data_IF_379866355149
#
_entry.id   IF_379866355149
#
_cell.length_a   1.000
_cell.length_b   1.000
_cell.length_c   1.000
_cell.angle_alpha   90.00
_cell.angle_beta   90.00
_cell.angle_gamma   90.00
#
_symmetry.space_group_name_H-M   'P 1'
#
loop_
_entity.id
_entity.type
_entity.pdbx_description
1 polymer ?
#
# COMPACT_ATOMS: atom_id res chain seq x y z
N UNK A 1 4.19 13.38 8.29
CA UNK A 1 6.15 13.32 8.01
C UNK A 1 6.11 13.83 6.45
N UNK A 2 7.20 14.49 5.96
CA UNK A 2 7.78 14.55 4.84
C UNK A 2 8.13 13.16 4.02
N UNK A 3 7.77 13.07 2.78
CA UNK A 3 8.34 11.94 1.83
C UNK A 3 9.77 12.35 1.50
N UNK A 4 10.56 10.69 2.06
CA UNK A 4 11.76 10.41 2.30
C UNK A 4 12.43 10.53 0.71
N UNK A 5 11.64 10.56 -0.25
CA UNK A 5 11.94 10.56 -1.28
C UNK A 5 12.08 12.12 -2.04
N UNK A 6 13.13 12.78 -2.77
CA UNK A 6 13.04 13.51 -4.14
C UNK A 6 11.19 13.29 -4.49
N UNK A 7 10.71 15.32 -4.51
CA UNK A 7 9.45 14.87 -5.27
C UNK A 7 9.58 14.75 -6.64
N UNK A 8 8.76 14.33 -7.38
CA UNK A 8 8.45 13.81 -8.73
C UNK A 8 8.67 15.19 -9.37
N UNK A 9 9.79 14.45 -10.27
CA UNK A 9 10.07 15.45 -11.99
C UNK A 9 8.77 16.03 -12.58
N UNK A 10 8.78 17.49 -12.22
CA UNK A 10 7.94 18.45 -12.89
C UNK A 10 7.26 17.91 -14.47
N UNK A 11 8.66 17.52 -15.31
CA UNK A 11 7.50 16.88 -16.93
C UNK A 11 6.68 15.59 -16.85
N UNK A 12 7.01 14.79 -15.66
CA UNK A 12 5.95 13.35 -15.30
C UNK A 12 5.41 14.24 -14.61
N UNK A 13 4.76 14.77 -13.55
CA UNK A 13 4.17 15.66 -13.33
C UNK A 13 3.07 16.15 -14.38
N UNK A 14 3.61 16.58 -15.15
CA UNK A 14 2.42 17.60 -16.16
C UNK A 14 1.97 16.45 -17.23
N UNK A 15 3.03 15.59 -17.34
CA UNK A 15 2.49 14.25 -18.02
C UNK A 15 1.17 13.45 -17.51
N UNK A 16 1.22 12.72 -16.49
CA UNK A 16 0.05 11.95 -16.06
C UNK A 16 -0.96 12.85 -15.62
N UNK A 17 -0.90 14.36 -15.07
CA UNK A 17 -2.11 15.16 -14.63
C UNK A 17 -3.05 14.70 -15.37
N UNK A 18 -3.14 14.75 -16.40
CA UNK A 18 -4.42 14.91 -17.53
C UNK A 18 -5.10 13.06 -17.20
N UNK A 19 -4.51 12.43 -17.11
CA UNK A 19 -5.18 11.01 -16.70
C UNK A 19 -5.24 10.90 -14.74
N UNK A 20 -4.61 11.65 -14.81
CA UNK A 20 -4.83 11.78 -13.37
C UNK A 20 -6.17 12.44 -12.95
N UNK A 21 -6.81 13.14 -13.31
CA UNK A 21 -7.57 14.57 -13.25
C UNK A 21 -8.86 13.78 -13.94
N UNK A 22 -8.79 12.81 -15.19
CA UNK A 22 -9.94 12.15 -15.83
C UNK A 22 -10.13 11.21 -14.61
N UNK A 23 -9.10 10.03 -13.85
CA UNK A 23 -9.43 9.04 -13.10
C UNK A 23 -10.28 9.58 -11.15
N UNK A 24 -9.66 10.98 -11.36
CA UNK A 24 -9.38 11.62 -10.07
C UNK A 24 -8.76 11.28 -9.05
N UNK A 25 -7.49 10.62 -9.66
CA UNK A 25 -6.11 10.37 -8.60
C UNK A 25 -5.31 11.43 -8.27
N UNK A 26 -5.92 12.30 -7.90
CA UNK A 26 -5.28 13.90 -7.65
C UNK A 26 -3.98 13.62 -6.45
N UNK A 27 -3.52 12.87 -5.99
CA UNK A 27 -2.15 12.39 -5.30
C UNK A 27 -0.79 11.88 -6.17
N UNK A 28 -1.96 11.29 -7.29
CA UNK A 28 -0.91 10.21 -7.79
C UNK A 28 -0.15 10.97 -8.84
N UNK A 29 0.07 12.43 -9.38
CA UNK A 29 0.93 12.98 -10.41
C UNK A 29 2.41 13.06 -9.59
N UNK A 30 1.63 13.49 -8.30
CA UNK A 30 3.61 13.55 -6.83
C UNK A 30 4.36 12.60 -6.89
N UNK A 31 3.60 11.18 -6.65
CA UNK A 31 4.19 10.15 -6.42
C UNK A 31 4.61 8.77 -7.82
N UNK A 32 4.22 9.59 -9.11
CA UNK A 32 4.02 8.56 -10.25
C UNK A 32 5.45 8.34 -10.22
N UNK A 33 6.87 9.03 -9.77
CA UNK A 33 8.27 8.76 -10.18
C UNK A 33 8.17 6.85 -9.34
N UNK A 34 7.66 7.20 -7.82
CA UNK A 34 8.16 6.31 -6.91
C UNK A 34 7.06 4.79 -7.51
N UNK A 35 5.95 4.56 -7.99
CA UNK A 35 5.22 4.01 -8.96
C UNK A 35 6.00 3.43 -10.15
N UNK A 36 6.78 3.91 -11.00
CA UNK A 36 7.49 3.96 -11.49
C UNK A 36 8.70 3.21 -11.64
N UNK A 37 9.24 4.04 -10.66
CA UNK A 37 10.51 3.33 -9.79
C UNK A 37 10.41 1.49 -9.35
N UNK A 38 9.00 1.26 -8.66
CA UNK A 38 8.72 0.13 -8.14
C UNK A 38 8.37 -1.08 -8.99
N UNK A 39 7.35 -0.47 -10.04
CA UNK A 39 7.27 -1.17 -11.29
C UNK A 39 8.64 -1.50 -12.04
N UNK A 40 9.28 -0.61 -12.09
CA UNK A 40 10.57 -1.25 -13.17
C UNK A 40 12.05 -1.93 -11.49
N UNK A 41 11.81 -1.52 -10.36
CA UNK A 41 12.15 -2.30 -9.57
C UNK A 41 11.98 -3.77 -9.01
N UNK A 42 10.92 -4.05 -9.51
CA UNK A 42 10.25 -5.07 -9.00
C UNK A 42 10.16 -6.34 -10.26
N UNK A 43 10.13 -5.45 -11.26
CA UNK A 43 11.03 -6.25 -12.82
C UNK A 43 12.16 -7.10 -12.70
N UNK A 44 13.50 -5.61 -12.51
CA UNK A 44 14.43 -6.09 -12.36
C UNK A 44 14.50 -7.42 -10.98
N UNK A 45 14.08 -7.43 -10.36
CA UNK A 45 14.23 -8.40 -9.05
C UNK A 45 13.33 -9.36 -9.65
N UNK A 46 12.20 -9.68 -10.53
CA UNK A 46 12.01 -11.03 -10.98
C UNK A 46 12.80 -11.67 -11.77
N UNK A 47 12.92 -10.49 -12.83
CA UNK A 47 14.16 -11.35 -14.46
C UNK A 47 15.71 -11.49 -13.48
N UNK A 48 16.27 -10.95 -13.16
CA UNK A 48 17.37 -10.71 -12.66
C UNK A 48 17.70 -10.83 -11.45
N UNK A 49 17.46 -10.61 -10.34
CA UNK A 49 17.84 -10.82 -8.93
C UNK A 49 17.52 -11.89 -8.38
N UNK A 50 16.02 -12.69 -8.66
CA UNK A 50 15.61 -13.64 -8.18
C UNK A 50 16.31 -14.96 -9.00
N UNK A 51 16.30 -15.07 -10.23
CA UNK A 51 17.27 -15.89 -11.08
C UNK A 51 18.51 -16.09 -9.91
N UNK A 52 19.36 -15.02 -9.96
CA UNK A 52 20.61 -14.96 -9.53
C UNK A 52 20.39 -16.07 -8.32
N UNK A 53 19.91 -14.91 -7.03
CA UNK A 53 19.60 -15.36 -5.96
C UNK A 53 19.47 -16.94 -5.68
N UNK A 54 18.41 -17.56 -6.38
CA UNK A 54 17.75 -18.52 -6.44
C UNK A 54 18.56 -19.71 -6.49
N UNK A 55 19.61 -19.11 -7.98
CA UNK A 55 20.25 -20.18 -8.72
C UNK A 55 21.99 -20.19 -7.62
N UNK A 56 21.85 -19.44 -6.65
CA UNK A 56 23.23 -19.23 -5.44
C UNK A 56 22.52 -20.26 -4.39
N UNK A 57 21.01 -19.71 -3.78
CA UNK A 57 20.61 -20.44 -2.69
C UNK A 57 20.63 -22.01 -2.92
N UNK A 58 19.83 -22.47 -4.08
CA UNK A 58 19.15 -23.50 -4.30
C UNK A 58 19.52 -24.00 -5.83
N UNK A 59 21.15 -24.05 -5.58
CA UNK A 59 21.55 -24.38 -7.14
C UNK A 59 21.16 -25.26 -8.01
N UNK A 60 20.45 -26.80 -7.14
CA UNK A 60 20.55 -27.96 -7.58
C UNK A 60 19.10 -27.91 -7.72
N UNK A 61 17.84 -27.44 -7.27
CA UNK A 61 16.53 -27.18 -7.37
C UNK A 61 15.87 -26.43 -8.27
N UNK A 62 16.43 -25.39 -8.25
CA UNK A 62 16.16 -24.08 -8.98
C UNK A 62 16.93 -24.46 -11.01
N UNK A 63 17.95 -24.97 -10.92
CA UNK A 63 18.55 -24.97 -11.83
C UNK A 63 17.38 -26.43 -12.53
N UNK A 64 17.15 -27.26 -12.15
CA UNK A 64 16.45 -28.21 -12.19
C UNK A 64 14.91 -28.04 -12.49
N UNK A 65 14.25 -26.85 -12.31
CA UNK A 65 12.88 -26.78 -12.28
C UNK A 65 12.79 -26.46 -13.94
N UNK A 66 11.48 -26.93 -14.21
CA UNK A 66 10.93 -26.76 -15.79
C UNK A 66 10.42 -24.64 -15.65
N UNK A 67 10.86 -24.39 -17.24
CA UNK A 67 10.20 -22.87 -17.17
C UNK A 67 9.33 -22.49 -16.63
N UNK A 68 8.39 -23.07 -16.60
CA UNK A 68 6.67 -22.62 -15.98
C UNK A 68 6.97 -22.59 -14.49
N UNK A 69 7.91 -23.85 -13.90
CA UNK A 69 7.60 -23.88 -12.71
C UNK A 69 8.74 -22.60 -12.06
N UNK A 70 9.77 -21.67 -12.84
CA UNK A 70 10.78 -20.98 -12.65
C UNK A 70 10.14 -19.88 -12.36
N UNK A 71 9.24 -19.78 -13.09
CA UNK A 71 8.14 -18.15 -13.51
C UNK A 71 7.30 -18.36 -11.84
N UNK A 72 6.83 -19.14 -11.21
CA UNK A 72 6.05 -19.54 -10.13
C UNK A 72 7.29 -19.06 -9.22
N UNK A 73 8.16 -19.84 -9.09
CA UNK A 73 9.31 -19.16 -8.12
C UNK A 73 9.78 -17.89 -8.09
N UNK A 74 9.91 -17.30 -9.03
CA UNK A 74 10.06 -15.92 -8.90
C UNK A 74 9.27 -15.08 -8.75
N UNK A 75 8.35 -15.29 -8.90
CA UNK A 75 7.10 -14.64 -8.91
C UNK A 75 6.93 -14.62 -7.02
N UNK A 76 7.38 -16.04 -6.47
CA UNK A 76 7.14 -16.22 -5.12
C UNK A 76 7.97 -15.17 -4.66
N UNK A 77 9.69 -15.46 -4.92
CA UNK A 77 11.08 -14.27 -4.12
C UNK A 77 10.82 -12.91 -4.54
N UNK A 78 10.09 -12.41 -5.22
CA UNK A 78 9.11 -10.78 -5.90
C UNK A 78 8.34 -10.64 -4.97
N UNK A 79 7.51 -11.22 -4.54
CA UNK A 79 6.13 -11.32 -3.26
C UNK A 79 7.06 -10.91 -1.99
N UNK A 80 8.00 -11.95 -1.83
CA UNK A 80 8.62 -12.31 -0.32
C UNK A 80 9.24 -11.21 -0.42
N UNK A 81 9.72 -10.59 -1.10
CA UNK A 81 10.85 -9.18 -1.21
C UNK A 81 10.02 -8.33 -0.78
N UNK A 82 8.78 -7.78 -1.81
CA UNK A 82 7.90 -6.79 -1.94
C UNK A 82 6.84 -6.92 -0.44
N UNK A 83 7.00 -8.00 0.46
CA UNK A 83 6.30 -7.68 1.42
C UNK A 83 6.72 -7.95 2.60
N UNK A 84 8.05 -8.33 2.88
CA UNK A 84 8.96 -7.79 3.90
C UNK A 84 9.54 -6.58 3.43
N UNK A 85 9.36 -5.59 2.25
CA UNK A 85 9.89 -4.25 2.51
C UNK A 85 8.85 -3.44 2.40
N UNK A 86 7.65 -3.25 1.98
CA UNK A 86 6.44 -2.72 1.82
C UNK A 86 6.20 -2.17 3.63
N UNK A 87 5.95 -3.87 4.31
CA UNK A 87 5.34 -3.95 5.79
C UNK A 87 6.45 -3.27 6.85
N UNK A 88 7.63 -3.86 6.26
CA UNK A 88 8.74 -2.76 7.33
C UNK A 88 8.69 -1.53 6.93
N UNK A 89 8.54 -0.73 5.99
CA UNK A 89 8.51 0.68 5.72
C UNK A 89 7.22 1.22 6.68
N UNK A 90 6.19 0.47 6.18
CA UNK A 90 4.37 0.62 6.55
C UNK A 90 4.41 0.89 8.41
N UNK A 91 5.35 -0.33 8.80
CA UNK A 91 5.96 -0.02 10.44
C UNK A 91 5.94 1.29 10.66
N UNK A 92 7.38 0.98 10.52
CA UNK A 92 8.76 2.83 10.05
C UNK A 92 8.02 3.92 9.90
N UNK A 93 6.83 4.28 9.24
CA UNK A 93 5.86 5.36 8.86
C UNK A 93 4.66 5.37 10.33
N UNK A 94 3.91 4.37 10.80
CA UNK A 94 3.37 4.28 12.00
C UNK A 94 4.31 4.68 12.82
N UNK A 95 5.36 4.44 13.14
CA UNK A 95 5.88 4.68 14.46
C UNK A 95 6.28 5.96 14.38
N UNK A 96 7.03 6.75 13.16
CA UNK A 96 7.38 7.96 13.13
C UNK A 96 6.91 9.18 12.86
N UNK A 97 5.61 8.72 12.41
CA UNK A 97 4.79 9.86 11.78
C UNK A 97 3.96 10.58 12.80
N UNK A 98 4.32 11.28 13.27
CA UNK A 98 3.79 12.18 14.63
C UNK A 98 2.04 12.98 13.87
N UNK A 99 2.45 13.29 12.96
CA UNK A 99 1.30 14.04 12.30
C UNK A 99 0.11 13.25 12.24
N UNK A 100 0.57 11.50 11.90
CA UNK A 100 -0.52 10.69 11.52
C UNK A 100 -0.87 10.13 12.94
N UNK A 101 -0.12 10.20 14.01
CA UNK A 101 -0.58 10.07 14.95
C UNK A 101 -1.49 10.70 15.49
N UNK A 102 -1.71 11.95 15.32
CA UNK A 102 -2.45 12.56 16.12
C UNK A 102 -3.79 13.54 15.23
N UNK A 103 -3.81 12.69 14.11
CA UNK A 103 -5.03 12.75 13.27
C UNK A 103 -6.24 11.86 14.05
N UNK A 104 -7.19 13.21 14.27
CA UNK A 104 -8.50 12.82 14.67
C UNK A 104 -9.44 11.84 13.57
N UNK A 105 -10.75 11.90 13.67
CA UNK A 105 -11.56 10.88 12.97
C UNK A 105 -11.83 11.71 11.10
N UNK A 106 -11.69 13.12 11.43
CA UNK A 106 -11.77 14.21 9.78
C UNK A 106 -9.98 13.53 9.28
N UNK A 107 -9.45 13.54 10.04
CA UNK A 107 -7.87 13.68 9.48
C UNK A 107 -7.57 12.14 8.90
N UNK A 108 -8.64 11.07 9.81
CA UNK A 108 -8.37 9.44 9.30
C UNK A 108 -8.41 9.22 7.95
N UNK A 109 -9.68 10.04 7.62
CA UNK A 109 -10.20 9.82 6.59
C UNK A 109 -9.97 10.76 5.25
N UNK A 110 -9.24 11.83 5.45
CA UNK A 110 -9.10 12.67 4.62
C UNK A 110 -8.04 13.23 4.46
N UNK A 111 -6.72 13.17 5.92
CA UNK A 111 -5.91 13.29 5.97
C UNK A 111 -4.49 12.35 5.12
N UNK A 112 -3.42 13.45 4.73
CA UNK A 112 -2.66 12.73 3.42
C UNK A 112 -1.17 13.45 4.64
N UNK A 113 -0.21 12.46 4.26
CA UNK A 113 1.38 12.81 4.90
C UNK A 113 1.52 12.05 3.57
N UNK A 114 2.90 12.85 3.15
CA UNK A 114 3.76 12.38 2.06
C UNK A 114 4.47 10.98 2.72
N UNK A 115 4.82 10.34 3.49
CA UNK A 115 5.42 9.66 3.78
C UNK A 115 4.21 7.90 3.43
N UNK A 116 2.85 8.53 3.96
CA UNK A 116 1.53 7.80 3.68
C UNK A 116 1.62 7.64 1.94
N UNK A 117 1.64 8.54 1.47
CA UNK A 117 1.76 8.91 -0.07
C UNK A 117 2.71 7.63 -0.57
N UNK A 118 3.58 7.95 -0.46
CA UNK A 118 5.07 7.27 -0.47
C UNK A 118 4.80 5.52 -0.51
N UNK A 119 4.13 5.44 1.07
CA UNK A 119 3.81 3.68 0.94
C UNK A 119 2.83 3.37 -0.03
N UNK A 120 1.63 4.19 -0.43
CA UNK A 120 1.15 3.97 -1.40
C UNK A 120 1.32 4.06 -2.97
N UNK A 121 2.48 4.82 -3.41
CA UNK A 121 3.01 4.77 -4.70
C UNK A 121 3.52 3.61 -4.83
N UNK A 122 4.44 3.08 -3.70
CA UNK A 122 5.32 1.86 -3.75
C UNK A 122 4.66 0.19 -4.08
N UNK A 123 3.75 0.32 -2.88
CA UNK A 123 2.44 -0.58 -2.99
C UNK A 123 2.43 -0.28 -4.50
N UNK A 124 1.49 0.86 -4.95
CA UNK A 124 1.06 0.53 -6.24
C UNK A 124 1.67 0.22 -7.36
N UNK A 125 2.79 0.22 -7.66
CA UNK A 125 3.93 0.21 -8.64
C UNK A 125 3.98 -1.14 -8.41
N UNK A 126 3.94 -1.57 -7.40
CA UNK A 126 4.15 -3.23 -7.11
C UNK A 126 2.78 -3.86 -7.51
N UNK A 127 1.55 -3.67 -7.65
CA UNK A 127 0.36 -4.22 -7.97
C UNK A 127 0.13 -4.05 -9.24
N UNK A 128 0.77 -3.01 -9.53
CA UNK A 128 0.50 -2.68 -11.27
C UNK A 128 1.87 -3.50 -11.78
N UNK A 129 3.25 -4.32 -11.51
CA UNK A 129 3.87 -5.09 -11.59
C UNK A 129 2.64 -6.57 -11.94
N UNK A 130 2.09 -6.54 -10.47
CA UNK A 130 1.94 -8.05 -10.40
C UNK A 130 0.45 -8.11 -11.40
N UNK A 131 -0.46 -7.23 -11.50
CA UNK A 131 -0.89 -7.21 -12.76
C UNK A 131 -0.27 -7.70 -13.81
N UNK A 132 0.51 -7.06 -14.33
CA UNK A 132 1.61 -7.18 -15.59
C UNK A 132 1.88 -8.87 -16.07
N UNK A 133 2.28 -9.25 -14.77
CA UNK A 133 2.71 -10.25 -14.62
C UNK A 133 2.10 -11.30 -14.70
N UNK A 134 0.71 -11.10 -13.92
CA UNK A 134 -0.48 -12.15 -13.97
C UNK A 134 -0.97 -12.32 -15.25
N UNK A 135 -0.98 -11.25 -16.16
CA UNK A 135 -1.52 -11.22 -17.52
C UNK A 135 -0.71 -11.79 -18.13
N UNK A 136 0.50 -11.34 -18.44
CA UNK A 136 1.25 -11.91 -19.39
C UNK A 136 2.01 -13.48 -18.85
N UNK A 137 2.00 -13.97 -17.90
CA UNK A 137 2.33 -15.31 -17.24
C UNK A 137 0.91 -15.73 -16.59
N UNK A 138 -0.19 -15.80 -17.26
CA UNK A 138 -1.85 -16.35 -17.25
C UNK A 138 -1.81 -17.73 -16.91
N UNK A 139 -1.18 -18.37 -17.88
CA UNK A 139 -1.40 -19.81 -18.23
C UNK A 139 -0.59 -20.42 -16.89
N UNK A 140 0.17 -19.63 -16.10
CA UNK A 140 1.41 -20.54 -14.98
C UNK A 140 0.57 -19.83 -13.66
N UNK A 141 0.22 -18.39 -13.45
CA UNK A 141 0.00 -17.92 -12.33
C UNK A 141 -1.68 -18.24 -12.20
N UNK A 142 -2.65 -18.27 -13.26
CA UNK A 142 -3.81 -19.03 -13.08
C UNK A 142 -4.87 -17.59 -13.33
N UNK A 143 -6.11 -17.82 -12.87
CA UNK A 143 -7.27 -16.79 -13.08
C UNK A 143 -7.10 -16.71 -11.50
N UNK A 144 -6.93 -16.94 -10.23
CA UNK A 144 -6.89 -16.35 -8.68
C UNK A 144 -6.05 -15.23 -8.72
N UNK A 145 -4.66 -15.23 -9.13
CA UNK A 145 -3.69 -14.55 -9.03
C UNK A 145 -3.95 -13.24 -10.29
N UNK A 146 -4.56 -13.46 -10.95
CA UNK A 146 -5.02 -12.18 -12.05
C UNK A 146 -5.92 -10.96 -11.28
N UNK A 147 -7.21 -12.28 -10.30
CA UNK A 147 -8.44 -11.51 -9.79
C UNK A 147 -7.49 -10.63 -8.31
N UNK A 148 -6.78 -11.45 -8.04
CA UNK A 148 -5.81 -10.83 -6.69
C UNK A 148 -5.23 -9.17 -6.64
N UNK A 149 -3.91 -9.58 -8.52
CA UNK A 149 -3.96 -8.27 -9.02
C UNK A 149 -4.85 -6.85 -9.35
N UNK A 150 -5.73 -7.52 -9.79
CA UNK A 150 -7.02 -6.26 -10.10
C UNK A 150 -6.98 -5.95 -9.06
N UNK A 151 -7.99 -6.63 -7.64
CA UNK A 151 -8.45 -5.87 -7.00
C UNK A 151 -7.36 -5.09 -5.85
N UNK A 152 -6.34 -5.51 -5.93
CA UNK A 152 -5.14 -4.89 -5.17
C UNK A 152 -4.64 -3.55 -5.56
N UNK A 153 -4.80 -3.72 -7.19
CA UNK A 153 -4.48 -2.26 -7.75
C UNK A 153 -5.78 -1.74 -7.70
N UNK A 154 -6.60 -1.98 -7.50
CA UNK A 154 -7.71 -1.07 -7.39
C UNK A 154 -8.18 -0.13 -5.93
N UNK A 155 -7.76 -1.42 -4.67
CA UNK A 155 -7.95 -0.79 -3.86
C UNK A 155 -6.89 0.45 -3.35
N UNK A 156 -5.43 -0.02 -4.32
CA UNK A 156 -4.58 1.00 -4.19
C UNK A 156 -4.26 2.01 -4.84
N UNK A 157 -5.16 1.88 -6.01
CA UNK A 157 -5.27 3.31 -6.65
C UNK A 157 -6.21 4.50 -6.06
N UNK A 158 -7.45 3.77 -5.21
CA UNK A 158 -7.99 4.73 -4.48
C UNK A 158 -7.57 5.21 -3.43
N UNK A 159 -6.15 4.95 -2.67
CA UNK A 159 -5.18 6.10 -2.23
C UNK A 159 -4.80 6.95 -2.80
N UNK A 160 -4.91 7.78 -3.83
CA UNK A 160 -4.62 8.46 -5.12
C UNK A 160 -5.65 9.56 -4.89
N UNK A 161 -7.12 8.89 -4.45
CA UNK A 161 -8.03 9.75 -4.22
C UNK A 161 -7.83 10.56 -2.21
N UNK A 162 -7.31 11.27 -2.06
CA UNK A 162 -7.31 11.72 -0.32
C UNK A 162 -8.23 11.26 0.24
N UNK A 163 -8.45 9.98 0.35
CA UNK A 163 -9.34 9.46 0.85
C UNK A 163 -9.09 8.06 1.43
N UNK A 164 -9.44 7.72 3.15
CA UNK A 164 -8.71 6.15 3.51
C UNK A 164 -7.42 6.37 3.37
N UNK A 165 -6.52 7.10 3.32
CA UNK A 165 -5.17 7.12 2.95
C UNK A 165 -4.51 6.24 4.68
N UNK A 166 -4.97 7.23 5.56
CA UNK A 166 -4.54 6.50 6.72
C UNK A 166 -4.75 5.17 7.44
N UNK A 167 -6.00 4.52 6.78
CA UNK A 167 -6.26 3.31 6.78
C UNK A 167 -5.51 2.11 5.68
N UNK A 168 -5.51 2.49 4.54
CA UNK A 168 -4.47 1.98 3.24
C UNK A 168 -2.77 1.64 3.73
N UNK A 169 -2.41 2.26 4.48
CA UNK A 169 -1.33 2.47 5.64
C UNK A 169 -1.30 0.55 6.13
N UNK A 170 -2.78 0.95 6.99
CA UNK A 170 -2.61 -0.15 7.80
C UNK A 170 -2.82 -1.70 7.03
N UNK A 171 -3.96 -1.21 6.26
CA UNK A 171 -4.29 -2.58 5.22
C UNK A 171 -2.81 -3.46 4.73
N UNK A 172 -1.92 -2.35 4.06
CA UNK A 172 -0.62 -2.90 4.01
C UNK A 172 0.23 -3.47 5.08
N UNK A 173 -0.21 -3.64 6.19
CA UNK A 173 -0.05 -4.41 7.16
C UNK A 173 -0.31 -5.98 7.06
N UNK A 174 -1.74 -6.10 6.55
CA UNK A 174 -1.82 -7.03 5.82
C UNK A 174 -1.22 -8.22 5.28
N UNK A 175 0.09 -7.75 4.02
CA UNK A 175 0.74 -8.60 3.89
C UNK A 175 1.88 -9.13 5.09
N UNK A 176 1.72 -8.86 6.33
CA UNK A 176 3.14 -9.37 7.05
C UNK A 176 3.01 -10.95 7.11
N UNK A 177 1.73 -11.84 6.80
CA UNK A 177 1.84 -12.91 6.61
C UNK A 177 2.27 -13.56 5.42
N UNK A 178 2.30 -12.74 4.75
CA UNK A 178 2.69 -13.33 3.10
C UNK A 178 4.48 -13.21 3.26
N UNK A 179 5.56 -13.31 3.66
CA UNK A 179 6.53 -13.65 3.94
C UNK A 179 6.64 -15.32 4.50
N UNK A 180 5.54 -15.52 5.37
CA UNK A 180 5.37 -16.78 5.80
C UNK A 180 5.06 -17.85 5.55
N UNK A 181 4.27 -17.16 4.18
CA UNK A 181 3.62 -18.22 3.31
C UNK A 181 4.16 -18.39 2.12
N UNK A 182 5.21 -17.75 1.55
CA UNK A 182 6.20 -17.87 0.88
C UNK A 182 7.53 -18.75 1.53
N UNK A 183 7.82 -18.59 2.24
CA UNK A 183 8.70 -19.74 3.37
C UNK A 183 8.31 -20.92 3.12
N UNK A 184 6.79 -20.84 3.56
CA UNK A 184 6.04 -22.32 3.61
C UNK A 184 6.24 -23.15 2.21
N UNK A 185 5.17 -22.21 1.00
CA UNK A 185 5.30 -22.88 -0.21
C UNK A 185 7.03 -22.77 -1.00
N UNK A 186 8.06 -22.37 -0.84
CA UNK A 186 9.56 -22.87 -0.75
C UNK A 186 9.63 -23.90 0.65
N UNK A 187 9.64 -24.34 1.34
CA UNK A 187 9.65 -25.41 2.05
C UNK A 187 9.27 -26.67 1.28
N UNK A 188 7.87 -26.93 0.58
CA UNK A 188 7.26 -27.47 -0.26
C UNK A 188 7.88 -27.78 -1.62
N UNK A 189 8.67 -26.63 -1.89
CA UNK A 189 9.45 -26.95 -3.49
C UNK A 189 10.39 -27.50 -3.00
N UNK A 190 11.21 -27.49 -1.86
CA UNK A 190 12.34 -28.06 -1.58
C UNK A 190 12.72 -29.17 -1.07
N UNK A 191 11.54 -29.97 -0.97
CA UNK A 191 11.16 -31.43 -0.92
C UNK A 191 11.55 -31.12 0.78
N UNK A 192 10.77 -30.12 1.93
CA UNK A 192 11.07 -30.25 3.02
C UNK A 192 10.36 -29.92 4.13
N UNK A 193 9.01 -30.69 2.93
CA UNK A 193 8.18 -31.01 3.49
C UNK A 193 7.75 -32.07 4.83
N UNK A 194 7.12 -31.77 6.21
CA UNK A 194 7.38 -32.28 7.38
C UNK A 194 8.61 -32.03 8.31
N UNK A 195 9.42 -31.10 7.96
CA UNK A 195 10.39 -30.45 8.43
C UNK A 195 10.05 -30.27 9.89
N UNK A 196 10.92 -29.89 10.74
CA UNK A 196 10.65 -29.00 11.96
C UNK A 196 10.42 -27.62 11.79
N UNK A 197 11.48 -27.22 10.63
CA UNK A 197 11.16 -25.38 9.47
C UNK A 197 10.06 -25.26 8.97
N UNK A 198 9.50 -26.15 8.38
CA UNK A 198 7.95 -26.09 8.05
C UNK A 198 6.94 -25.96 9.13
N UNK A 199 7.36 -26.77 10.41
CA UNK A 199 6.04 -26.78 11.33
C UNK A 199 6.15 -25.34 11.86
N UNK A 200 7.30 -24.89 12.45
CA UNK A 200 7.22 -23.84 13.24
C UNK A 200 6.92 -22.67 11.89
N UNK A 201 7.35 -22.71 11.02
CA UNK A 201 6.99 -21.63 9.93
C UNK A 201 5.01 -21.70 10.17
N UNK A 202 4.76 -22.71 9.41
CA UNK A 202 3.31 -22.80 9.76
C UNK A 202 2.79 -22.15 10.83
N UNK A 203 2.99 -22.76 12.06
CA UNK A 203 2.44 -22.13 13.13
C UNK A 203 2.67 -20.24 13.24
N UNK A 204 3.81 -20.06 12.61
CA UNK A 204 3.97 -18.87 12.78
C UNK A 204 3.10 -17.91 11.58
N UNK A 205 2.92 -18.65 10.57
CA UNK A 205 2.26 -18.33 9.45
C UNK A 205 0.59 -18.28 9.85
N UNK A 206 -0.44 -18.93 10.66
CA UNK A 206 -1.39 -19.13 11.17
C UNK A 206 -1.53 -17.97 12.01
N UNK A 207 -0.86 -18.07 12.97
CA UNK A 207 -0.82 -16.75 13.96
C UNK A 207 -0.69 -15.11 13.51
N UNK A 208 0.34 -15.29 12.38
CA UNK A 208 0.29 -14.01 11.48
C UNK A 208 -0.83 -13.52 10.47
N UNK A 209 -1.27 -14.84 9.93
CA UNK A 209 -2.74 -14.84 9.12
C UNK A 209 -3.42 -14.30 9.97
N UNK A 210 -3.78 -14.88 11.27
CA UNK A 210 -5.57 -14.88 11.67
C UNK A 210 -5.09 -13.48 12.71
N UNK A 211 -3.72 -13.06 13.10
CA UNK A 211 -3.70 -11.66 13.97
C UNK A 211 -3.64 -10.06 12.71
N UNK A 212 -2.91 -10.70 11.47
CA UNK A 212 -3.14 -9.33 11.07
C UNK A 212 -4.24 -9.25 10.05
N UNK A 213 -5.26 -10.49 9.45
CA UNK A 213 -6.00 -10.46 8.75
C UNK A 213 -7.48 -10.58 9.25
N UNK A 214 -7.08 -11.02 10.30
CA UNK A 214 -8.78 -11.49 11.45
C UNK A 214 -8.99 -10.20 12.29
N UNK A 215 -7.73 -10.39 13.31
CA UNK A 215 -8.43 -9.02 14.50
C UNK A 215 -7.93 -7.58 13.87
N UNK A 216 -6.90 -7.38 13.55
CA UNK A 216 -6.66 -6.31 12.97
C UNK A 216 -6.89 -5.41 11.82
N UNK A 217 -7.55 -6.43 10.82
CA UNK A 217 -7.96 -5.96 10.02
C UNK A 217 -9.60 -5.57 10.21
N UNK A 218 -10.28 -6.26 11.43
CA UNK A 218 -11.66 -6.56 11.52
C UNK A 218 -11.91 -4.71 12.86
N UNK A 219 -10.63 -4.63 13.11
CA UNK A 219 -10.59 -2.83 13.94
C UNK A 219 -10.31 -2.36 12.96
N UNK A 220 -9.01 -2.76 12.15
CA UNK A 220 -9.43 -0.89 11.40
C UNK A 220 -10.76 -0.53 10.44
N UNK A 221 -11.51 -2.36 10.15
CA UNK A 221 -12.72 -1.61 8.95
C UNK A 221 -14.22 -1.33 10.26
N UNK A 222 -14.04 -1.45 11.44
CA UNK A 222 -14.76 -0.95 12.22
C UNK A 222 -14.51 0.53 12.74
N UNK A 223 -13.24 1.09 12.86
CA UNK A 223 -12.52 2.37 12.93
C UNK A 223 -13.17 3.26 12.23
N UNK A 224 -12.61 2.88 10.45
CA UNK A 224 -13.11 3.43 9.77
C UNK A 224 -14.95 3.76 9.49
N UNK A 225 -15.60 2.47 9.89
CA UNK A 225 -16.78 2.63 9.84
C UNK A 225 -17.16 3.61 10.80
N UNK A 226 -17.02 3.60 11.62
CA UNK A 226 -17.26 4.64 13.14
C UNK A 226 -16.87 6.32 12.62
N UNK A 227 -15.47 6.52 11.87
CA UNK A 227 -15.14 7.35 11.18
C UNK A 227 -16.07 7.97 10.23
N UNK A 228 -16.51 7.59 9.14
CA UNK A 228 -17.10 7.69 8.39
C UNK A 228 -18.59 7.85 8.72
N UNK A 229 -19.20 7.24 9.65
CA UNK A 229 -20.51 7.53 10.49
C UNK A 229 -20.89 8.95 11.21
N UNK A 230 -19.47 9.28 12.14
CA UNK A 230 -19.03 10.45 12.79
C UNK A 230 -18.97 11.50 11.75
N UNK A 231 -18.39 11.45 10.80
CA UNK A 231 -18.16 12.90 9.50
C UNK A 231 -19.47 12.67 9.02
N UNK A 232 -20.56 11.66 8.31
CA UNK A 232 -21.71 11.96 8.00
C UNK A 232 -22.34 12.36 9.25
N UNK A 233 -22.41 12.36 10.62
CA UNK A 233 -23.52 12.86 11.56
C UNK A 233 -23.20 14.29 11.45
N UNK A 234 -22.14 14.86 11.58
CA UNK A 234 -21.15 16.58 11.42
C UNK A 234 -21.88 16.95 10.55
N UNK A 235 -21.57 16.56 9.00
CA UNK A 235 -22.28 16.97 8.01
C UNK A 235 -23.99 17.49 7.51
N UNK A 236 -24.89 16.17 8.44
CA UNK A 236 -26.01 16.15 8.27
C UNK A 236 -26.59 17.10 9.21
N UNK A 237 -25.76 18.19 10.11
CA UNK A 237 -26.46 19.01 11.14
C UNK A 237 -25.69 20.21 11.24
N UNK A 238 -25.07 20.30 10.10
CA UNK A 238 -24.63 21.63 10.11
C UNK A 238 -23.69 22.45 11.19
N UNK A 239 -23.43 21.62 11.90
CA UNK A 239 -22.30 22.18 12.98
C UNK A 239 -20.93 22.15 12.61
N UNK A 240 -20.49 22.73 11.75
CA UNK A 240 -19.00 23.36 11.50
C UNK A 240 -18.10 23.46 12.30
N UNK A 241 -18.67 24.01 13.23
CA UNK A 241 -17.68 24.93 14.24
C UNK A 241 -17.00 23.78 15.07
N UNK A 242 -15.83 24.16 14.36
CA UNK A 242 -14.66 23.46 15.20
C UNK A 242 -13.80 22.25 14.62
N UNK A 243 -14.69 22.03 13.57
CA UNK A 243 -14.20 20.68 12.73
C UNK A 243 -12.38 21.11 12.10
N UNK A 244 -11.63 20.37 12.10
CA UNK A 244 -10.70 20.20 11.47
C UNK A 244 -10.56 19.48 9.98
N UNK A 245 -9.79 21.25 9.09
CA UNK A 245 -10.20 20.72 7.85
C UNK A 245 -8.67 20.93 6.80
N UNK A 246 -8.50 20.67 5.61
CA UNK A 246 -7.02 20.77 5.37
C UNK A 246 -6.83 21.48 3.83
N UNK A 247 -6.01 22.12 3.87
CA UNK A 247 -5.89 22.91 2.43
C UNK A 247 -5.41 21.86 1.04
N UNK A 248 -5.07 20.47 1.12
CA UNK A 248 -4.39 19.43 0.16
C UNK A 248 -5.91 19.42 -0.40
N UNK A 249 -6.60 19.22 0.39
CA UNK A 249 -8.54 18.75 0.61
C UNK A 249 -9.19 20.25 -0.01
N UNK A 250 -9.01 20.75 -1.04
CA UNK A 250 -9.90 22.21 -1.40
C UNK A 250 -10.72 21.63 -1.86
N UNK A 251 -12.19 21.62 -1.66
CA UNK A 251 -13.52 22.38 -1.45
C UNK A 251 -14.91 21.75 -1.15
N UNK A 252 -15.02 20.59 -0.81
CA UNK A 252 -16.06 19.89 -0.31
C UNK A 252 -16.04 19.79 1.59
N UNK A 253 -15.26 20.22 2.31
CA UNK A 253 -15.32 20.21 3.72
C UNK A 253 -16.08 20.89 4.89
N UNK A 254 -16.04 22.34 4.40
CA UNK A 254 -16.80 23.53 4.60
C UNK A 254 -17.82 23.99 3.90
N UNK A 255 -19.15 23.36 4.09
CA UNK A 255 -20.28 23.77 3.17
C UNK A 255 -21.01 24.76 4.10
N UNK A 256 -21.79 25.31 3.64
CA UNK A 256 -22.72 26.33 4.07
C UNK A 256 -22.10 28.06 4.53
N UNK A 257 -21.12 28.01 3.89
CA UNK A 257 -20.24 29.45 4.21
C UNK A 257 -19.11 29.74 5.06
N UNK A 258 -19.08 28.56 5.43
CA UNK A 258 -17.83 28.54 6.43
C UNK A 258 -16.47 28.17 5.57
N UNK A 259 -15.43 28.83 6.36
CA UNK A 259 -13.79 29.48 5.65
C UNK A 259 -13.22 28.00 6.59
N UNK A 260 -12.00 27.42 5.82
CA UNK A 260 -10.97 26.98 6.28
C UNK A 260 -10.45 27.83 6.95
N UNK A 261 -10.40 28.23 8.61
CA UNK A 261 -9.03 29.27 9.13
C UNK A 261 -7.73 28.15 9.50
N UNK A 262 -6.63 28.87 9.57
CA UNK A 262 -5.52 28.04 9.94
C UNK A 262 -4.83 29.09 10.86
N UNK A 263 -4.81 28.38 12.26
CA UNK A 263 -4.01 28.61 13.72
C UNK A 263 -2.77 29.25 13.30
N UNK A 264 -2.76 30.63 12.81
CA UNK A 264 -0.97 31.80 12.65
C UNK A 264 -0.48 31.37 11.38
N UNK A 265 0.77 32.65 11.49
CA UNK A 265 1.28 33.41 10.55
C UNK A 265 2.34 32.13 9.86
N UNK A 266 2.03 30.58 9.94
CA UNK A 266 2.68 29.56 9.24
C UNK A 266 2.68 29.31 8.20
N UNK A 267 3.49 29.63 6.77
CA UNK A 267 3.30 29.44 5.36
C UNK A 267 2.96 28.11 5.07
N UNK A 268 3.49 26.68 6.30
CA UNK A 268 3.61 25.40 5.84
C UNK A 268 2.70 24.80 6.71
N UNK A 269 1.63 25.42 7.10
CA UNK A 269 0.57 24.74 8.27
C UNK A 269 -0.76 24.33 6.65
N UNK A 270 -1.16 22.93 6.94
CA UNK A 270 -1.68 22.54 6.25
C UNK A 270 -2.99 22.03 6.89
N UNK A 271 -3.41 22.39 8.17
CA UNK A 271 -4.44 21.47 8.24
C UNK A 271 -5.21 23.20 8.69
N UNK A 272 -5.95 23.11 9.16
CA UNK A 272 -7.00 24.46 9.73
C UNK A 272 -8.35 24.07 10.56
N UNK A 273 -9.20 25.31 10.54
CA UNK A 273 -10.53 24.79 11.07
C UNK A 273 -11.53 25.39 10.17
N UNK A 274 -12.55 24.60 10.24
CA UNK A 274 -14.00 25.38 9.35
C UNK A 274 -14.55 26.68 10.91
N UNK A 275 -14.47 27.61 9.98
CA UNK A 275 -14.96 28.56 10.92
C UNK A 275 -15.21 29.87 10.27
#
# INVERSE_FOLDING_TARGET
MLDIFQPAPFYLVRAIKPLADFLSLWTLPYHIHEVIAALVSYQLIFSVLSPLASSWIAPKTYRGLPPRRRISWNVHVTSMVQSTFITTLALYVIWNDEERKNMEWVGRIWGYTGAMGLVQGLAAGYFLWDLIASIIHFNVLGPGSLAHAISALLVTSMGFRPFANYYGLNFVLYEISTPFLNIHWFCDKLNMTGSRIQLYNGLVLVTTFFSSRILWGSYQHWDLQLSSTTNRRCEGNGNYAGARCSLIVRRETCENGFQCKIPGDDPEARIGTCG
#
